data_IF_432881555904
#
_entry.id   IF_432881555904
#
_cell.length_a   1.000
_cell.length_b   1.000
_cell.length_c   1.000
_cell.angle_alpha   90.00
_cell.angle_beta   90.00
_cell.angle_gamma   90.00
#
_symmetry.space_group_name_H-M   'P 1'
#
loop_
_entity.id
_entity.type
_entity.pdbx_description
1 polymer ?
#
# COMPACT_ATOMS: atom_id res chain seq x y z
N UNK A 1 16.25 -61.33 34.16
CA UNK A 1 15.56 -60.48 32.92
C UNK A 1 15.18 -59.13 32.45
N UNK A 2 15.44 -58.07 33.96
CA UNK A 2 15.50 -56.82 34.03
C UNK A 2 16.06 -55.70 32.83
N UNK A 3 17.40 -56.10 33.17
CA UNK A 3 18.63 -55.39 32.33
C UNK A 3 18.47 -55.11 30.80
N UNK A 4 18.21 -56.58 30.15
CA UNK A 4 17.86 -56.61 29.00
C UNK A 4 16.96 -55.72 28.33
N UNK A 5 15.65 -55.80 28.58
CA UNK A 5 14.34 -54.60 28.62
C UNK A 5 14.71 -53.31 28.42
N UNK A 6 15.79 -53.04 29.74
CA UNK A 6 15.72 -51.26 29.73
C UNK A 6 16.75 -51.15 28.32
N UNK A 7 17.91 -51.88 28.48
CA UNK A 7 18.71 -51.42 27.14
C UNK A 7 17.79 -51.25 25.93
N UNK A 8 16.53 -52.07 25.73
CA UNK A 8 16.48 -51.84 24.06
C UNK A 8 15.21 -50.82 24.11
N UNK A 9 15.20 -50.36 25.29
CA UNK A 9 14.09 -49.21 25.16
C UNK A 9 15.04 -47.76 25.23
N UNK A 10 16.18 -48.06 25.60
CA UNK A 10 17.07 -46.26 25.48
C UNK A 10 17.74 -46.54 24.45
N UNK A 11 17.81 -47.54 23.38
CA UNK A 11 18.67 -47.71 21.75
C UNK A 11 17.23 -47.39 20.99
N UNK A 12 16.17 -47.81 21.26
CA UNK A 12 15.09 -47.51 20.24
C UNK A 12 14.51 -46.28 20.61
N UNK A 13 14.48 -45.27 21.90
CA UNK A 13 14.91 -43.91 22.29
C UNK A 13 15.77 -42.89 21.22
N UNK A 14 17.06 -43.67 21.35
CA UNK A 14 18.56 -43.27 20.44
C UNK A 14 17.96 -42.89 19.23
N UNK A 15 17.85 -44.21 18.86
CA UNK A 15 17.18 -43.79 17.31
C UNK A 15 16.20 -43.12 16.79
N UNK A 16 14.91 -43.18 17.27
CA UNK A 16 13.95 -42.12 17.41
C UNK A 16 14.48 -40.61 17.26
N UNK A 17 14.97 -40.38 17.87
CA UNK A 17 15.83 -38.78 18.55
C UNK A 17 16.98 -38.75 17.15
N UNK A 18 17.63 -39.63 17.01
CA UNK A 18 18.11 -39.75 15.07
C UNK A 18 17.70 -39.12 14.36
N UNK A 19 16.44 -39.72 14.13
CA UNK A 19 15.45 -39.71 12.90
C UNK A 19 14.76 -38.34 13.00
N UNK A 20 14.71 -37.70 14.34
CA UNK A 20 13.77 -36.85 14.50
C UNK A 20 14.75 -35.47 13.98
N UNK A 21 16.13 -35.41 13.34
CA UNK A 21 17.20 -34.45 13.33
C UNK A 21 16.84 -34.09 11.63
N UNK A 22 16.71 -35.23 11.10
CA UNK A 22 16.44 -35.13 9.49
C UNK A 22 15.16 -34.23 8.91
N UNK A 23 14.66 -34.01 9.85
CA UNK A 23 13.22 -32.91 9.42
C UNK A 23 13.04 -31.65 9.70
N UNK A 24 14.66 -30.92 10.19
CA UNK A 24 14.65 -30.04 10.11
C UNK A 24 14.11 -29.26 8.81
N UNK A 25 13.61 -29.31 7.92
CA UNK A 25 13.46 -28.50 6.61
C UNK A 25 13.79 -26.96 7.29
N UNK A 26 14.60 -26.61 6.91
CA UNK A 26 14.73 -24.99 7.13
C UNK A 26 14.23 -24.08 6.02
N UNK A 27 13.27 -23.88 6.90
CA UNK A 27 12.03 -22.79 5.81
C UNK A 27 12.60 -21.68 4.80
N UNK A 28 12.74 -21.92 3.52
CA UNK A 28 13.32 -20.77 3.26
C UNK A 28 13.25 -19.56 3.72
N UNK A 29 14.17 -18.48 3.38
CA UNK A 29 13.89 -17.12 4.41
C UNK A 29 12.22 -17.31 4.21
N UNK A 30 11.29 -16.61 4.90
CA UNK A 30 10.59 -16.45 4.91
C UNK A 30 10.43 -14.82 4.84
N UNK A 31 9.49 -14.08 3.97
CA UNK A 31 9.69 -12.66 3.91
C UNK A 31 9.01 -12.47 4.33
N UNK A 32 8.78 -11.90 6.12
CA UNK A 32 8.14 -11.56 7.20
C UNK A 32 7.37 -10.79 6.35
N UNK A 33 6.28 -10.58 7.08
CA UNK A 33 4.84 -9.85 6.19
C UNK A 33 5.37 -8.38 6.64
N UNK A 34 6.05 -8.09 8.26
CA UNK A 34 6.42 -6.28 7.70
C UNK A 34 7.37 -6.31 6.53
N UNK A 35 8.43 -6.98 6.10
CA UNK A 35 9.36 -6.63 5.00
C UNK A 35 8.66 -6.91 3.70
N UNK A 36 7.52 -7.52 3.76
CA UNK A 36 6.80 -7.54 2.39
C UNK A 36 6.29 -5.92 2.44
N UNK A 37 5.07 -5.73 3.37
CA UNK A 37 4.72 -4.64 3.84
C UNK A 37 5.78 -3.44 3.73
N UNK A 38 6.92 -3.20 4.00
CA UNK A 38 8.24 -2.27 3.48
C UNK A 38 8.19 -2.30 2.25
N UNK A 39 8.18 -3.66 1.27
CA UNK A 39 8.50 -3.00 0.07
C UNK A 39 7.40 -2.34 -0.84
N UNK A 40 6.26 -3.05 -0.47
CA UNK A 40 5.41 -2.48 -1.65
C UNK A 40 4.53 -1.95 -1.04
N UNK A 41 4.57 -1.28 0.31
CA UNK A 41 3.43 -0.27 0.23
C UNK A 41 3.28 1.50 -0.39
N UNK A 42 4.52 1.80 -0.94
CA UNK A 42 4.90 2.75 -1.93
C UNK A 42 4.00 2.05 -2.89
N UNK A 43 3.70 1.43 -3.50
CA UNK A 43 3.28 0.30 -4.92
C UNK A 43 1.87 0.43 -4.52
N UNK A 44 1.24 -0.13 -3.57
CA UNK A 44 -0.10 -0.21 -3.27
C UNK A 44 -1.09 1.11 -3.27
N UNK A 45 0.10 2.46 -2.30
CA UNK A 45 -0.43 3.86 -2.02
C UNK A 45 -0.68 4.55 -3.50
N UNK A 46 0.35 4.30 -3.74
CA UNK A 46 -0.17 4.66 -5.99
C UNK A 46 -1.09 4.14 -6.03
N UNK A 47 -1.28 2.83 -6.22
CA UNK A 47 -2.61 2.09 -6.73
C UNK A 47 -3.54 2.77 -6.32
N UNK A 48 -3.84 2.72 -5.03
CA UNK A 48 -4.84 3.78 -4.47
C UNK A 48 -5.43 4.70 -5.18
N UNK A 49 -3.92 5.77 -5.21
CA UNK A 49 -4.31 7.36 -5.74
C UNK A 49 -5.00 7.25 -7.23
N UNK A 50 -3.78 6.16 -7.99
CA UNK A 50 -4.52 6.29 -9.40
C UNK A 50 -5.69 5.72 -10.42
N UNK A 51 -6.26 4.08 -9.20
CA UNK A 51 -6.88 3.58 -9.60
C UNK A 51 -8.68 3.27 -8.10
N UNK A 52 -8.13 4.22 -7.25
CA UNK A 52 -9.42 4.32 -5.88
C UNK A 52 -9.61 2.70 -5.14
N UNK A 53 -8.78 2.16 -5.25
CA UNK A 53 -8.21 1.01 -4.31
C UNK A 53 -7.78 1.02 -3.39
N UNK A 54 -8.47 1.02 -2.10
CA UNK A 54 -7.69 1.06 -0.30
C UNK A 54 -6.68 0.43 -0.87
N UNK A 55 -5.43 1.29 -0.07
CA UNK A 55 -4.17 0.62 -0.61
C UNK A 55 -3.59 -0.70 0.64
N UNK A 56 -4.19 -0.52 1.57
CA UNK A 56 -4.90 -1.55 2.59
C UNK A 56 -5.16 -2.78 1.78
N UNK A 57 -6.27 -2.88 1.25
CA UNK A 57 -6.58 -3.63 0.60
C UNK A 57 -5.65 -4.27 0.05
N UNK A 58 -5.00 -4.06 -1.41
CA UNK A 58 -4.36 -4.25 -2.35
C UNK A 58 -3.36 -4.90 -1.87
N UNK A 59 -2.84 -4.37 -0.54
CA UNK A 59 -1.42 -4.83 -0.05
C UNK A 59 -1.76 -6.28 0.72
N UNK A 60 -3.05 -6.40 1.45
CA UNK A 60 -3.20 -7.45 1.57
C UNK A 60 -3.57 -8.72 0.80
N UNK A 61 -4.26 -8.07 0.13
CA UNK A 61 -4.62 -9.36 -1.10
C UNK A 61 -2.77 -9.82 -1.58
N UNK A 62 -2.38 -8.91 -1.83
CA UNK A 62 -0.71 -8.98 -2.22
C UNK A 62 -0.22 -10.31 -1.46
N UNK A 63 -0.37 -9.78 -0.03
CA UNK A 63 0.53 -10.67 0.66
C UNK A 63 -0.13 -12.06 1.26
N UNK A 64 -1.38 -12.00 1.04
CA UNK A 64 -2.51 -13.72 0.80
C UNK A 64 -1.83 -14.19 -0.11
N UNK A 65 -2.22 -13.60 -1.23
CA UNK A 65 -2.06 -14.25 -3.22
C UNK A 65 -0.35 -14.66 -2.92
N UNK A 66 0.40 -13.82 -2.39
CA UNK A 66 1.83 -14.73 -3.29
C UNK A 66 2.57 -14.96 -1.70
N UNK A 67 1.70 -15.26 -0.30
CA UNK A 67 2.40 -15.81 0.15
C UNK A 67 3.44 -14.65 1.05
N UNK A 68 3.79 -13.83 1.08
CA UNK A 68 4.21 -12.68 1.24
C UNK A 68 5.75 -12.71 0.12
N UNK A 69 5.06 -13.08 -0.97
CA UNK A 69 5.90 -12.81 -2.42
C UNK A 69 6.62 -14.14 -2.19
N UNK A 70 6.39 -15.07 -1.62
CA UNK A 70 7.23 -16.56 -1.61
C UNK A 70 7.17 -17.69 -2.35
N UNK A 71 5.59 -17.46 -3.42
CA UNK A 71 5.31 -18.01 -3.95
C UNK A 71 5.70 -18.48 -5.00
N UNK A 72 6.00 -19.57 -6.32
CA UNK A 72 6.60 -19.86 -7.07
C UNK A 72 5.90 -18.37 -8.16
N UNK A 73 4.35 -18.01 -8.15
CA UNK A 73 4.23 -17.22 -9.31
C UNK A 73 4.93 -15.87 -9.03
N UNK A 74 5.07 -15.64 -8.06
CA UNK A 74 5.51 -14.42 -7.10
C UNK A 74 7.20 -14.05 -7.59
N UNK A 75 7.95 -15.04 -7.31
CA UNK A 75 9.08 -15.56 -7.54
C UNK A 75 9.51 -15.80 -9.18
N UNK A 76 8.75 -16.38 -9.61
CA UNK A 76 9.15 -16.74 -11.18
C UNK A 76 8.70 -15.15 -12.12
N UNK A 77 7.23 -15.57 -11.78
CA UNK A 77 6.76 -14.77 -13.03
C UNK A 77 6.53 -13.39 -12.09
N UNK A 78 6.71 -12.39 -11.16
CA UNK A 78 6.17 -11.58 -10.24
C UNK A 78 4.60 -11.23 -10.14
N UNK A 79 3.54 -12.36 -10.32
CA UNK A 79 2.48 -12.72 -10.22
C UNK A 79 2.62 -12.75 -8.60
N UNK A 80 1.99 -11.26 -8.43
CA UNK A 80 1.57 -11.44 -6.96
C UNK A 80 0.34 -11.50 -6.29
N UNK A 81 -0.57 -11.51 -7.30
CA UNK A 81 -2.02 -11.71 -6.97
C UNK A 81 -3.02 -13.00 -7.74
N UNK A 82 -2.17 -13.89 -8.35
CA UNK A 82 -2.26 -15.28 -8.84
C UNK A 82 -3.12 -15.26 -10.25
N UNK A 83 -3.04 -14.22 -11.00
CA UNK A 83 -3.92 -13.86 -12.32
C UNK A 83 -4.29 -14.71 -13.12
N UNK A 84 -4.57 -15.35 -13.48
CA UNK A 84 -4.64 -16.27 -14.55
C UNK A 84 -4.86 -15.74 -16.12
N UNK A 85 -4.51 -16.35 -16.88
CA UNK A 85 -4.48 -16.02 -18.25
C UNK A 85 -5.84 -15.79 -18.44
N UNK A 86 -6.33 -15.11 -19.34
CA UNK A 86 -7.80 -14.86 -19.79
C UNK A 86 -7.78 -14.31 -21.31
N UNK A 87 -8.75 -14.84 -21.57
CA UNK A 87 -8.95 -14.14 -22.86
C UNK A 87 -8.61 -12.91 -23.25
N UNK A 88 -7.46 -12.76 -24.41
CA UNK A 88 -6.67 -11.57 -24.74
C UNK A 88 -5.78 -10.83 -23.78
N UNK A 89 -5.17 -11.95 -23.10
CA UNK A 89 -3.82 -11.68 -22.45
C UNK A 89 -2.47 -12.32 -23.64
N UNK A 90 -1.67 -11.26 -23.97
CA UNK A 90 -0.86 -11.43 -24.64
C UNK A 90 0.49 -11.51 -24.27
N UNK A 91 0.89 -11.08 -22.74
CA UNK A 91 2.07 -10.98 -22.42
C UNK A 91 2.75 -12.37 -22.19
N UNK A 92 3.60 -12.64 -20.52
CA UNK A 92 4.48 -13.86 -20.75
C UNK A 92 3.71 -14.64 -19.49
N UNK A 93 3.74 -15.70 -19.91
CA UNK A 93 3.04 -16.72 -18.94
C UNK A 93 3.89 -17.60 -18.16
N UNK A 94 3.52 -18.04 -17.00
CA UNK A 94 3.48 -19.45 -16.55
C UNK A 94 2.75 -20.25 -16.00
N UNK A 95 2.93 -22.06 -16.61
CA UNK A 95 2.39 -22.92 -15.84
C UNK A 95 2.41 -23.32 -14.99
N UNK A 96 1.33 -23.46 -14.01
CA UNK A 96 1.54 -24.33 -12.65
C UNK A 96 0.08 -24.84 -11.97
N UNK A 97 0.36 -25.57 -11.97
CA UNK A 97 -1.03 -26.50 -11.41
C UNK A 97 -1.56 -25.67 -9.92
N UNK A 98 -2.95 -25.56 -10.27
CA UNK A 98 -4.00 -24.78 -9.05
C UNK A 98 -4.93 -25.33 -8.58
N UNK A 99 -6.31 -25.16 -9.27
CA UNK A 99 -7.30 -26.24 -9.52
C UNK A 99 -7.42 -26.88 -10.19
N UNK A 100 -6.49 -26.98 -11.65
CA UNK A 100 -6.52 -27.71 -12.54
C UNK A 100 -5.09 -28.17 -12.75
N UNK A 101 -4.95 -29.22 -13.60
CA UNK A 101 -3.71 -29.18 -13.96
C UNK A 101 -2.89 -28.24 -15.26
N UNK A 102 -2.13 -27.65 -14.77
CA UNK A 102 -0.95 -27.09 -16.09
C UNK A 102 -1.90 -25.54 -15.84
N UNK A 103 -2.37 -24.92 -15.37
CA UNK A 103 -3.04 -23.52 -15.81
C UNK A 103 -2.21 -22.77 -16.00
N UNK A 104 -2.44 -21.91 -16.89
CA UNK A 104 -2.20 -20.48 -16.86
C UNK A 104 -2.12 -19.12 -16.26
N UNK A 105 -0.98 -18.74 -15.62
CA UNK A 105 -0.82 -17.62 -15.21
C UNK A 105 0.22 -16.38 -15.94
N UNK A 106 -0.40 -15.51 -16.05
CA UNK A 106 0.32 -14.10 -16.28
C UNK A 106 1.54 -14.32 -15.33
N UNK A 107 2.57 -13.59 -16.33
CA UNK A 107 3.80 -13.54 -15.86
C UNK A 107 4.21 -11.91 -16.58
N UNK A 108 4.76 -11.36 -15.30
CA UNK A 108 5.35 -9.71 -15.23
C UNK A 108 7.10 -9.85 -15.53
N UNK A 109 6.83 -8.25 -16.13
CA UNK A 109 8.82 -8.06 -16.04
C UNK A 109 8.81 -7.23 -14.90
N UNK A 110 7.71 -7.21 -13.97
CA UNK A 110 8.13 -6.55 -12.63
C UNK A 110 7.02 -6.49 -11.59
N UNK A 111 7.20 -7.03 -10.27
CA UNK A 111 6.04 -6.51 -9.26
C UNK A 111 5.04 -6.05 -9.33
N UNK A 112 5.95 -4.26 -9.96
CA UNK A 112 5.19 -3.10 -9.61
C UNK A 112 3.75 -3.79 -11.29
N UNK A 113 3.76 -4.00 -12.45
CA UNK A 113 3.05 -4.45 -13.56
C UNK A 113 2.43 -5.04 -13.08
N UNK A 114 2.86 -6.50 -12.02
CA UNK A 114 1.22 -7.21 -11.29
C UNK A 114 0.45 -6.41 -10.79
N UNK A 115 0.83 -5.20 -9.75
CA UNK A 115 -0.08 -4.14 -9.14
C UNK A 115 -1.04 -3.37 -9.64
N UNK A 116 -0.50 -2.97 -11.50
CA UNK A 116 -0.87 -2.34 -12.09
C UNK A 116 -2.20 -3.21 -13.27
N UNK A 117 -1.69 -4.51 -13.41
CA UNK A 117 -2.99 -5.36 -13.78
C UNK A 117 -3.65 -6.06 -13.05
N UNK A 118 -3.49 -6.43 -11.55
CA UNK A 118 -4.01 -5.94 -10.86
C UNK A 118 -5.21 -4.82 -10.68
N UNK A 119 -4.84 -3.69 -10.18
CA UNK A 119 -5.98 -2.64 -10.19
C UNK A 119 -6.95 -2.73 -11.48
N UNK A 120 -6.22 -3.03 -12.25
CA UNK A 120 -6.81 -2.73 -13.88
C UNK A 120 -7.94 -4.04 -13.58
N UNK A 121 -7.43 -5.13 -13.99
CA UNK A 121 -8.46 -5.90 -13.29
C UNK A 121 -9.64 -6.24 -12.55
N UNK A 122 -9.93 -5.19 -11.52
CA UNK A 122 -11.14 -4.47 -10.94
C UNK A 122 -11.43 -3.75 -11.03
N UNK A 123 -10.82 -3.15 -11.98
CA UNK A 123 -11.51 -1.83 -12.36
C UNK A 123 -12.52 -1.89 -13.84
N UNK A 124 -11.93 -2.74 -14.55
CA UNK A 124 -12.44 -3.04 -15.74
C UNK A 124 -13.24 -4.25 -15.91
N UNK A 125 -13.57 -5.12 -14.78
CA UNK A 125 -14.42 -6.14 -14.77
C UNK A 125 -15.64 -5.83 -14.65
N UNK A 126 -17.29 -5.72 -15.09
CA UNK A 126 -18.46 -5.78 -14.33
C UNK A 126 -18.66 -5.97 -13.40
N UNK A 127 -18.28 -6.90 -12.49
CA UNK A 127 -18.71 -7.59 -11.50
C UNK A 127 -17.91 -7.20 -10.22
N UNK A 128 -16.97 -6.31 -10.20
CA UNK A 128 -16.12 -5.32 -9.46
C UNK A 128 -16.75 -3.93 -8.92
N UNK A 129 -17.40 -3.20 -10.26
CA UNK A 129 -17.78 -1.72 -10.22
C UNK A 129 -18.55 -1.40 -9.07
N UNK A 130 -19.13 -2.41 -8.64
CA UNK A 130 -19.85 -1.61 -7.19
C UNK A 130 -18.71 -1.75 -6.47
N UNK A 131 -17.70 -1.94 -6.06
CA UNK A 131 -16.74 -1.99 -4.88
C UNK A 131 -16.49 -0.26 -5.30
N UNK A 132 -15.92 0.87 -6.26
CA UNK A 132 -15.73 1.62 -6.28
C UNK A 132 -16.98 2.72 -5.82
N UNK A 133 -17.93 2.20 -5.37
CA UNK A 133 -18.99 3.10 -4.72
C UNK A 133 -18.74 3.24 -3.64
N UNK A 134 -18.41 2.03 -2.83
CA UNK A 134 -17.58 2.24 -1.27
C UNK A 134 -16.45 2.95 -1.24
N UNK A 135 -16.63 3.76 0.33
CA UNK A 135 -16.03 4.34 1.10
C UNK A 135 -14.05 4.29 0.54
N UNK A 136 -13.23 4.97 -0.02
CA UNK A 136 -11.68 4.34 -0.16
C UNK A 136 -11.25 3.82 1.31
N UNK A 137 -11.72 4.32 2.47
CA UNK A 137 -11.10 4.21 3.58
C UNK A 137 -11.92 3.40 4.64
N UNK A 138 -12.98 2.74 3.77
CA UNK A 138 -13.88 1.45 4.41
C UNK A 138 -13.31 0.27 4.11
N UNK A 139 -12.35 -0.37 4.35
CA UNK A 139 -11.38 -1.65 3.95
C UNK A 139 -11.98 -2.58 4.07
N UNK A 140 -13.37 -2.62 5.14
CA UNK A 140 -13.91 -4.33 5.67
C UNK A 140 -15.08 -4.30 4.64
N UNK A 141 -15.72 -2.74 4.17
CA UNK A 141 -16.94 -3.00 2.92
C UNK A 141 -16.14 -3.84 1.83
N UNK A 142 -15.06 -3.02 1.65
CA UNK A 142 -14.14 -3.32 0.25
C UNK A 142 -14.20 -4.98 0.40
N UNK A 143 -13.36 -5.70 1.62
CA UNK A 143 -12.92 -7.20 1.67
C UNK A 143 -14.59 -7.77 1.39
N UNK A 144 -15.52 -7.52 2.38
CA UNK A 144 -16.29 -8.31 2.14
C UNK A 144 -16.59 -8.08 0.67
N UNK A 145 -17.26 -7.09 -0.27
CA UNK A 145 -17.80 -6.43 -1.50
C UNK A 145 -16.89 -7.46 -2.47
N UNK A 146 -15.20 -7.96 -2.28
CA UNK A 146 -14.51 -8.22 -2.91
C UNK A 146 -14.85 -10.06 -2.97
N UNK A 147 -14.99 -10.44 -1.73
CA UNK A 147 -15.97 -11.75 -1.78
C UNK A 147 -17.28 -12.22 -2.22
N UNK A 148 -17.80 -11.25 -1.81
CA UNK A 148 -19.46 -10.78 -2.88
C UNK A 148 -19.67 -11.19 -3.99
N UNK A 149 -18.18 -10.49 -4.59
CA UNK A 149 -18.28 -10.16 -6.27
C UNK A 149 -17.14 -11.14 -6.96
N UNK A 150 -17.15 -12.58 -6.11
CA UNK A 150 -16.68 -14.10 -6.12
C UNK A 150 -14.77 -13.47 -6.87
N UNK A 151 -14.13 -12.95 -5.98
CA UNK A 151 -12.52 -12.51 -6.14
C UNK A 151 -11.97 -14.19 -5.82
N UNK A 152 -12.45 -14.49 -4.84
CA UNK A 152 -11.82 -15.85 -4.31
C UNK A 152 -13.34 -17.06 -3.53
N UNK A 153 -12.98 -18.07 -4.04
CA UNK A 153 -13.80 -19.43 -3.68
C UNK A 153 -13.51 -19.56 -2.33
N UNK A 154 -12.87 -19.46 -1.76
CA UNK A 154 -12.50 -19.95 -0.62
C UNK A 154 -14.06 -18.44 0.41
N UNK A 155 -14.56 -19.55 1.50
CA UNK A 155 -15.55 -18.50 2.32
C UNK A 155 -14.47 -17.61 3.31
N UNK A 156 -13.60 -17.83 3.66
CA UNK A 156 -13.22 -16.77 4.85
C UNK A 156 -12.27 -15.64 3.85
N UNK A 157 -12.47 -15.40 3.24
CA UNK A 157 -11.64 -14.67 2.54
C UNK A 157 -11.71 -13.10 2.89
N UNK A 158 -13.03 -12.54 3.43
CA UNK A 158 -12.80 -11.11 3.60
C UNK A 158 -12.09 -11.22 5.05
N UNK A 159 -12.66 -12.34 6.05
CA UNK A 159 -12.02 -11.84 7.27
C UNK A 159 -10.34 -12.35 7.12
N UNK A 160 -9.50 -13.28 6.40
CA UNK A 160 -8.71 -13.02 6.35
C UNK A 160 -8.05 -11.76 5.36
N UNK A 161 -8.85 -11.20 4.91
CA UNK A 161 -7.27 -9.93 4.47
C UNK A 161 -8.11 -8.80 4.90
N UNK A 162 -9.27 -9.09 6.34
CA UNK A 162 -9.88 -8.23 7.28
C UNK A 162 -8.34 -8.21 8.10
N UNK A 163 -8.16 -9.47 8.60
CA UNK A 163 -7.33 -9.88 9.91
C UNK A 163 -6.23 -9.56 9.19
N UNK A 164 -5.40 -9.39 8.06
CA UNK A 164 -4.24 -9.55 7.74
C UNK A 164 -4.05 -7.93 7.97
N UNK A 165 -5.23 -7.24 7.33
CA UNK A 165 -5.40 -5.37 8.00
C UNK A 165 -5.04 -5.04 8.85
N UNK A 166 -5.59 -5.58 9.96
CA UNK A 166 -5.52 -5.41 11.48
C UNK A 166 -4.63 -5.29 11.74
N UNK A 167 -3.79 -7.09 11.89
CA UNK A 167 -2.50 -7.34 12.40
C UNK A 167 -1.73 -6.65 12.03
N UNK A 168 -1.72 -5.86 10.83
CA UNK A 168 -0.43 -5.59 10.60
C UNK A 168 -0.36 -3.89 10.31
N UNK A 169 -1.21 -3.30 10.78
CA UNK A 169 -1.91 -1.86 10.63
C UNK A 169 -2.14 -1.46 9.51
N UNK A 170 -2.27 -1.87 8.25
CA UNK A 170 -2.45 -1.36 6.83
C UNK A 170 -3.80 -0.45 6.51
N UNK A 171 -4.64 -0.40 7.32
CA UNK A 171 -5.52 1.03 7.10
C UNK A 171 -4.17 2.29 7.33
N UNK A 172 -3.51 2.10 8.25
CA UNK A 172 -2.37 3.40 8.29
C UNK A 172 -2.15 4.14 7.06
N UNK A 173 -1.68 3.16 5.95
CA UNK A 173 -1.34 3.70 4.89
C UNK A 173 -2.82 4.30 3.71
N UNK A 174 -3.66 4.06 4.48
CA UNK A 174 -5.28 4.32 3.49
C UNK A 174 -5.04 6.35 3.64
N UNK A 175 -4.65 6.73 4.69
CA UNK A 175 -4.27 7.77 4.65
C UNK A 175 -3.32 8.53 3.99
N UNK A 176 -2.44 8.56 3.60
CA UNK A 176 -1.66 9.15 2.55
C UNK A 176 -1.83 8.72 1.27
N UNK A 177 -1.01 9.92 0.16
CA UNK A 177 -0.98 10.25 -1.18
C UNK A 177 0.46 9.95 -1.34
N UNK A 178 0.56 9.24 -3.08
CA UNK A 178 1.59 9.50 -3.27
C UNK A 178 2.10 10.97 -4.09
N UNK A 179 3.38 11.23 -3.67
CA UNK A 179 4.27 12.74 -4.37
C UNK A 179 4.52 12.45 -5.37
N UNK A 180 4.87 13.49 -6.59
CA UNK A 180 5.53 13.74 -7.33
C UNK A 180 6.99 13.71 -7.50
N UNK A 181 8.25 13.19 -7.44
CA UNK A 181 9.35 12.96 -7.36
C UNK A 181 10.05 14.55 -7.15
N UNK A 182 9.50 15.25 -8.04
CA UNK A 182 10.33 16.93 -7.08
C UNK A 182 9.50 17.23 -5.93
N UNK A 183 8.36 17.07 -5.62
CA UNK A 183 7.86 17.47 -4.36
C UNK A 183 8.99 16.61 -3.21
N UNK A 184 8.51 15.12 -3.90
CA UNK A 184 9.24 14.38 -2.40
C UNK A 184 10.80 14.64 -2.25
N UNK A 185 11.51 14.73 -3.22
CA UNK A 185 13.00 15.40 -3.18
C UNK A 185 13.08 16.56 -2.26
N UNK A 186 11.74 17.96 -2.40
CA UNK A 186 11.97 19.22 -1.74
C UNK A 186 11.30 18.60 -0.45
N UNK A 187 10.28 17.90 0.41
CA UNK A 187 10.04 17.27 1.86
C UNK A 187 11.65 16.48 2.26
N UNK A 188 12.42 15.79 1.59
CA UNK A 188 13.16 15.43 2.16
C UNK A 188 14.27 16.09 2.59
N UNK A 189 14.45 16.97 1.80
CA UNK A 189 15.36 18.35 2.26
C UNK A 189 15.15 19.14 3.45
N UNK A 190 13.76 19.33 3.59
CA UNK A 190 13.29 19.95 4.61
C UNK A 190 12.95 18.49 6.29
N UNK A 191 12.97 17.49 6.38
CA UNK A 191 13.41 16.81 7.03
C UNK A 191 14.45 17.27 7.37
N UNK A 192 16.00 16.59 6.28
CA UNK A 192 16.94 17.02 6.81
C UNK A 192 17.56 18.13 7.58
N UNK A 193 17.17 19.13 7.26
CA UNK A 193 17.21 20.42 8.00
C UNK A 193 16.73 20.27 8.95
N UNK A 194 15.58 20.43 9.53
CA UNK A 194 15.09 19.63 11.21
C UNK A 194 15.55 18.89 11.67
N UNK A 195 16.06 17.54 11.02
CA UNK A 195 17.19 16.92 11.92
C UNK A 195 18.38 17.54 12.26
N UNK A 196 18.71 18.32 11.30
CA UNK A 196 20.38 18.84 11.58
C UNK A 196 19.82 19.97 13.32
N UNK A 197 18.88 20.53 12.87
CA UNK A 197 18.28 21.54 13.71
C UNK A 197 17.92 21.01 14.88
N UNK A 198 17.29 20.27 15.08
CA UNK A 198 16.96 19.18 16.50
C UNK A 198 18.52 18.63 17.09
N UNK A 199 19.03 18.07 16.14
CA UNK A 199 20.79 17.93 16.68
C UNK A 199 21.01 18.84 17.30
N UNK A 200 21.33 20.07 16.71
CA UNK A 200 22.08 21.36 17.76
C UNK A 200 21.21 21.89 18.95
N UNK A 201 19.87 21.59 19.34
CA UNK A 201 19.56 22.12 20.07
C UNK A 201 19.57 20.87 21.75
N UNK A 202 19.69 20.07 21.21
CA UNK A 202 20.53 19.00 22.46
C UNK A 202 19.09 19.22 23.76
N UNK A 203 18.16 18.48 23.54
CA UNK A 203 17.10 17.90 24.59
C UNK A 203 16.62 16.32 23.87
N UNK A 204 17.01 15.64 24.28
CA UNK A 204 16.89 14.05 24.19
C UNK A 204 15.84 13.30 24.98
N UNK A 205 14.74 13.73 24.18
CA UNK A 205 13.20 13.17 24.65
C UNK A 205 12.90 11.23 23.86
N UNK A 206 13.04 10.74 24.52
CA UNK A 206 12.87 9.08 24.03
C UNK A 206 11.26 9.33 23.80
N UNK A 207 11.25 7.70 22.73
CA UNK A 207 9.90 6.87 22.23
C UNK A 207 9.29 7.16 21.55
N UNK A 208 9.33 6.24 20.22
CA UNK A 208 8.02 6.21 19.40
C UNK A 208 7.94 7.35 17.93
N UNK A 209 8.26 6.70 17.32
CA UNK A 209 7.26 6.26 16.03
C UNK A 209 8.49 6.12 14.47
N UNK A 210 9.49 5.36 14.82
CA UNK A 210 10.35 4.86 13.42
C UNK A 210 10.99 3.37 12.66
N UNK A 211 9.92 3.04 12.86
CA UNK A 211 10.31 1.53 11.82
C UNK A 211 9.63 1.56 10.26
N UNK A 212 8.93 3.02 10.03
CA UNK A 212 8.45 3.00 8.79
C UNK A 212 9.18 3.75 7.84
N UNK A 213 10.50 4.63 8.27
CA UNK A 213 11.44 5.48 7.82
C UNK A 213 12.80 4.67 7.17
N UNK A 214 13.11 3.31 7.15
CA UNK A 214 13.92 3.28 6.76
C UNK A 214 14.69 3.15 5.04
N UNK A 215 13.46 3.70 4.73
CA UNK A 215 13.53 4.36 3.33
C UNK A 215 12.58 5.55 2.91
N UNK A 216 12.95 6.46 2.56
CA UNK A 216 12.24 7.58 2.47
C UNK A 216 11.29 7.64 0.88
N UNK A 217 9.84 6.83 1.30
CA UNK A 217 9.25 6.71 0.54
C UNK A 217 8.54 8.02 0.12
N UNK A 218 8.35 8.34 -1.28
CA UNK A 218 7.25 9.44 -1.67
C UNK A 218 5.67 9.07 -1.70
N UNK A 219 5.45 9.09 -0.14
CA UNK A 219 4.30 9.47 0.33
C UNK A 219 3.87 10.36 1.28
N UNK A 220 2.59 10.58 1.88
CA UNK A 220 2.57 11.81 2.74
C UNK A 220 0.97 11.52 3.16
N UNK A 221 1.28 12.11 4.54
CA UNK A 221 -0.13 11.96 4.58
C UNK A 221 -1.22 12.97 4.12
N UNK A 222 -2.36 12.07 4.16
CA UNK A 222 -3.45 13.64 3.37
C UNK A 222 -3.69 14.79 4.01
N UNK A 223 -4.27 14.22 5.20
CA UNK A 223 -4.03 16.01 6.22
C UNK A 223 -3.48 17.23 6.17
N UNK A 224 -1.91 17.36 5.90
CA UNK A 224 -1.33 18.36 5.23
C UNK A 224 -1.75 18.97 4.36
N UNK A 225 -3.28 18.88 3.54
CA UNK A 225 -3.59 19.48 2.33
C UNK A 225 -4.57 20.68 2.41
N UNK A 226 -5.37 20.37 4.08
CA UNK A 226 -6.19 21.07 4.34
C UNK A 226 -5.21 22.56 5.02
N UNK A 227 -4.73 21.78 6.30
CA UNK A 227 -3.66 22.62 7.01
C UNK A 227 -2.80 23.47 5.87
N UNK A 228 -2.56 23.13 4.75
CA UNK A 228 -1.91 24.50 3.51
C UNK A 228 -2.67 24.34 2.72
N UNK A 229 -4.08 24.40 2.82
CA UNK A 229 -4.92 25.48 1.95
C UNK A 229 -5.62 26.61 3.36
N UNK A 230 -6.04 26.01 4.79
CA UNK A 230 -5.75 27.34 5.69
C UNK A 230 -4.88 28.32 5.16
N UNK A 231 -3.51 28.08 5.28
CA UNK A 231 -2.43 28.21 5.53
C UNK A 231 -2.48 29.47 3.95
N UNK A 232 -2.83 28.81 3.12
CA UNK A 232 -2.86 29.68 2.33
C UNK A 232 -3.89 30.96 2.32
N UNK A 233 -4.98 30.50 2.57
CA UNK A 233 -6.32 31.82 2.48
C UNK A 233 -6.10 32.67 3.77
N UNK A 234 -5.47 31.99 4.34
CA UNK A 234 -4.82 32.86 5.67
C UNK A 234 -3.85 34.22 5.27
N UNK A 235 -3.21 33.79 4.41
CA UNK A 235 -2.22 34.94 4.04
C UNK A 235 -3.35 36.09 4.03
N UNK A 236 -3.00 37.28 4.77
CA UNK A 236 -3.73 38.81 4.71
C UNK A 236 -4.12 38.75 2.97
N UNK A 237 -4.79 39.21 2.14
CA UNK A 237 -5.02 39.89 0.82
C UNK A 237 -4.50 41.63 1.74
N UNK A 238 -3.60 41.71 0.97
CA UNK A 238 -2.78 42.80 1.08
C UNK A 238 -3.72 44.14 -0.25
N UNK A 239 -4.84 44.47 0.43
CA UNK A 239 -5.85 45.43 0.02
C UNK A 239 -4.37 46.47 0.15
N UNK A 240 -4.21 47.29 -1.27
CA UNK A 240 -3.22 48.33 -1.51
C UNK A 240 -4.35 49.14 -1.29
N UNK A 241 -5.06 49.88 -0.28
CA UNK A 241 -5.36 50.84 -0.40
C UNK A 241 -4.93 52.06 -0.98
N UNK A 242 -5.30 52.57 -2.04
CA UNK A 242 -4.21 53.74 -2.79
C UNK A 242 -4.62 54.67 -2.64
N UNK A 243 -3.64 55.81 -1.39
CA UNK A 243 -4.31 56.87 -0.72
C UNK A 243 -4.12 57.90 -2.30
N UNK A 244 -5.49 58.20 -2.35
CA UNK A 244 -5.44 59.04 -3.79
C UNK A 244 -4.60 60.47 -3.33
N UNK A 245 -3.83 60.73 -4.71
CA UNK A 245 -2.79 61.87 -4.93
C UNK A 245 -4.07 62.72 -5.46
N UNK A 246 -3.46 64.03 -4.59
CA UNK A 246 -4.56 65.40 -4.76
C UNK A 246 -4.39 66.14 -5.99
N UNK A 247 -4.89 65.11 -7.38
CA UNK A 247 -4.71 65.59 -8.37
C UNK A 247 -5.95 65.31 -9.33
N UNK A 248 -6.53 64.36 -8.86
CA UNK A 248 -7.87 63.84 -9.65
C UNK A 248 -9.49 64.46 -8.82
N UNK A 249 -9.43 65.65 -8.49
CA UNK A 249 -10.66 66.50 -8.05
C UNK A 249 -11.34 67.17 -8.82
N UNK A 250 -11.38 67.38 -9.96
CA UNK A 250 -11.90 68.15 -11.48
C UNK A 250 -12.05 67.53 -12.46
N UNK A 251 -13.24 66.61 -12.16
CA UNK A 251 -14.00 65.99 -13.86
C UNK A 251 -15.03 65.41 -13.89
N UNK A 252 -15.46 65.12 -12.36
CA UNK A 252 -17.20 64.86 -12.35
C UNK A 252 -18.53 65.55 -11.89
N UNK A 253 -18.19 67.17 -12.72
CA UNK A 253 -19.36 68.13 -12.58
C UNK A 253 -19.18 68.38 -13.92
N UNK A 254 -19.58 68.05 -14.97
CA UNK A 254 -20.62 68.04 -15.99
C UNK A 254 -21.35 66.60 -16.81
N UNK A 255 -23.08 66.69 -16.67
CA UNK A 255 -23.11 65.84 -17.48
C UNK A 255 -23.53 66.20 -19.00
N UNK A 256 -24.03 64.89 -20.20
CA UNK A 256 -25.07 65.70 -20.10
C UNK A 256 -26.26 64.67 -20.18
N UNK A 257 -27.60 65.89 -20.02
CA UNK A 257 -29.05 65.32 -20.10
C UNK A 257 -29.49 64.76 -21.64
N UNK A 258 -30.26 64.37 -21.60
CA UNK A 258 -31.59 63.71 -23.10
C UNK A 258 -31.19 62.77 -23.78
N UNK A 259 -31.81 61.63 -23.93
CA UNK A 259 -33.63 61.63 -24.43
C UNK A 259 -33.19 62.14 -25.30
N UNK A 260 -33.27 60.90 -26.12
CA UNK A 260 -34.49 59.68 -26.68
C UNK A 260 -34.51 58.72 -27.15
#
# INVERSE_FOLDING_TARGET
MSKSLKSLTLVSIILIILFAKENLHAQPPLFKTPAYVHYFAEIAVQQMVEHKIPASVTLAQAICESNCGTSVLAKRGNNHFGIKCHVGWQGDTILKTDDEINECFRSYASARESYNDHSLFLKNRPRYSFLFNIAINDYKAWCNGLKQAGYATFNGYAEELIRLIEENKLFEIDGYEYLPFKAFKFEQRKIEVKQLENTLTKEIKTENLEWFLQKPMPIRPIENRLLSREKRNDKPVKIKIGVPNELDIVELMDGPHNVQ
#
